data_IF_984158286912
#
_entry.id   IF_984158286912
#
_cell.length_a   1.000
_cell.length_b   1.000
_cell.length_c   1.000
_cell.angle_alpha   90.00
_cell.angle_beta   90.00
_cell.angle_gamma   90.00
#
_symmetry.space_group_name_H-M   'P 1'
#
loop_
_entity.id
_entity.type
_entity.pdbx_description
1 polymer ?
#
# COMPACT_ATOMS: atom_id res chain seq x y z
N UNK A 1 40.00 -10.48 -22.24
CA UNK A 1 38.12 -10.81 -21.11
C UNK A 1 38.49 -9.84 -20.77
N UNK A 2 37.25 -9.05 -20.85
CA UNK A 2 36.90 -7.51 -21.00
C UNK A 2 35.55 -8.10 -20.05
N UNK A 3 35.62 -7.26 -19.13
CA UNK A 3 34.51 -6.65 -17.75
C UNK A 3 33.83 -6.43 -18.34
N UNK A 4 32.75 -6.48 -19.34
CA UNK A 4 31.70 -4.86 -19.59
C UNK A 4 30.48 -5.14 -18.53
N UNK A 5 30.81 -3.84 -17.45
CA UNK A 5 30.20 -3.53 -16.45
C UNK A 5 29.12 -2.83 -17.34
N UNK A 6 28.02 -2.79 -17.39
CA UNK A 6 26.64 -2.34 -17.81
C UNK A 6 26.29 -0.70 -16.79
N UNK A 7 27.47 0.04 -16.87
CA UNK A 7 26.74 1.09 -16.35
C UNK A 7 25.54 2.10 -17.02
N UNK A 8 24.59 1.85 -16.57
CA UNK A 8 22.86 2.39 -17.25
C UNK A 8 23.86 4.31 -16.82
N UNK A 9 23.30 4.89 -18.63
CA UNK A 9 24.03 5.88 -18.88
C UNK A 9 23.47 6.87 -17.58
N UNK A 10 24.22 7.78 -16.82
CA UNK A 10 23.41 9.05 -15.83
C UNK A 10 22.60 10.21 -16.66
N UNK A 11 23.01 9.79 -18.22
CA UNK A 11 22.35 11.15 -18.86
C UNK A 11 20.90 10.83 -19.38
N UNK A 12 20.69 9.16 -18.96
CA UNK A 12 18.92 8.73 -19.14
C UNK A 12 18.22 8.27 -17.98
N UNK A 13 18.71 8.51 -16.86
CA UNK A 13 18.28 8.77 -15.65
C UNK A 13 18.13 10.21 -15.59
N UNK A 14 18.88 11.48 -16.12
CA UNK A 14 18.16 12.65 -15.98
C UNK A 14 17.03 13.21 -17.04
N UNK A 15 17.31 12.75 -17.59
CA UNK A 15 16.41 12.44 -18.79
C UNK A 15 14.98 12.34 -18.48
N UNK A 16 15.00 10.92 -17.95
CA UNK A 16 13.89 10.50 -16.86
C UNK A 16 13.25 11.40 -15.67
N UNK A 17 13.99 11.86 -14.97
CA UNK A 17 13.24 12.58 -14.20
C UNK A 17 12.96 13.92 -14.60
N UNK A 18 13.75 14.84 -15.88
CA UNK A 18 13.56 16.04 -16.23
C UNK A 18 12.45 16.13 -17.12
N UNK A 19 12.06 14.96 -17.52
CA UNK A 19 10.37 14.38 -18.54
C UNK A 19 9.31 14.51 -17.84
N UNK A 20 9.42 13.94 -16.29
CA UNK A 20 8.57 13.71 -15.86
C UNK A 20 7.44 14.85 -15.39
N UNK A 21 6.76 14.94 -15.83
CA UNK A 21 6.06 16.66 -15.02
C UNK A 21 5.32 16.73 -14.01
N UNK A 22 5.16 15.24 -13.44
CA UNK A 22 4.39 15.53 -12.17
C UNK A 22 5.49 15.24 -10.91
N UNK A 23 6.89 15.53 -11.60
CA UNK A 23 7.82 15.44 -10.40
C UNK A 23 8.70 16.44 -10.21
N UNK A 24 8.34 17.80 -11.26
CA UNK A 24 10.00 18.26 -11.60
C UNK A 24 9.45 19.71 -10.57
N UNK A 25 10.53 20.30 -10.45
CA UNK A 25 11.12 21.78 -10.18
C UNK A 25 11.35 22.11 -8.53
N UNK A 26 10.15 21.79 -7.33
CA UNK A 26 9.88 22.53 -6.51
C UNK A 26 11.12 21.24 -5.15
N UNK A 27 11.26 20.52 -5.54
CA UNK A 27 11.95 19.30 -4.23
C UNK A 27 12.99 19.12 -4.78
N UNK A 28 13.57 19.33 -5.82
CA UNK A 28 14.71 18.67 -5.93
C UNK A 28 16.18 19.80 -6.49
N UNK A 29 16.69 20.67 -5.24
CA UNK A 29 17.77 21.21 -5.75
C UNK A 29 18.99 20.36 -6.79
N UNK A 30 19.42 20.89 -7.60
CA UNK A 30 20.35 20.46 -8.37
C UNK A 30 21.71 20.05 -7.58
N UNK A 31 22.14 20.42 -6.62
CA UNK A 31 23.04 20.32 -5.47
C UNK A 31 22.97 18.79 -4.40
N UNK A 32 21.79 18.73 -4.18
CA UNK A 32 20.89 17.95 -3.63
C UNK A 32 21.33 16.44 -4.38
N UNK A 33 20.87 17.15 -5.83
CA UNK A 33 20.86 15.07 -7.12
C UNK A 33 21.98 14.94 -7.15
N UNK A 34 23.28 15.97 -7.01
CA UNK A 34 25.08 16.13 -7.66
C UNK A 34 25.32 14.83 -6.23
N UNK A 35 25.02 15.55 -4.78
CA UNK A 35 25.40 14.60 -3.87
C UNK A 35 25.34 13.42 -3.66
N UNK A 36 23.87 13.20 -4.17
CA UNK A 36 23.22 11.73 -4.17
C UNK A 36 23.69 10.66 -5.17
N UNK A 37 24.28 11.37 -6.25
CA UNK A 37 24.66 10.67 -7.24
C UNK A 37 26.35 10.10 -6.91
N UNK A 38 27.46 10.85 -5.78
CA UNK A 38 28.12 10.61 -5.61
C UNK A 38 28.02 9.34 -4.42
N UNK A 39 27.30 9.53 -3.78
CA UNK A 39 27.26 8.57 -2.38
C UNK A 39 26.13 7.46 -3.17
N UNK A 40 25.58 7.14 -4.07
CA UNK A 40 24.44 6.50 -4.05
C UNK A 40 24.43 4.83 -4.08
N UNK A 41 23.60 4.30 -3.54
CA UNK A 41 23.12 2.77 -3.21
C UNK A 41 22.44 2.22 -3.80
N UNK A 42 23.62 1.18 -4.91
CA UNK A 42 22.94 0.42 -5.94
C UNK A 42 21.67 -0.35 -5.27
N UNK A 43 20.60 -0.44 -5.75
CA UNK A 43 19.07 -0.32 -5.17
C UNK A 43 18.74 -1.78 -5.14
N UNK A 44 19.69 -2.53 -5.85
CA UNK A 44 19.69 -3.80 -5.69
C UNK A 44 20.39 -5.10 -4.98
N UNK A 45 21.03 -3.75 -4.72
CA UNK A 45 21.81 -4.64 -3.45
C UNK A 45 21.66 -4.48 -1.83
N UNK A 46 21.14 -5.79 -0.86
CA UNK A 46 21.29 -5.64 0.28
C UNK A 46 22.01 -4.78 0.89
N UNK A 47 21.91 -4.02 1.87
CA UNK A 47 22.85 -3.89 3.50
C UNK A 47 22.81 -4.65 4.36
N UNK A 48 23.98 -4.08 5.18
CA UNK A 48 24.38 -5.87 5.54
C UNK A 48 23.33 -6.23 6.94
N UNK A 49 22.68 -5.02 7.48
CA UNK A 49 21.64 -5.44 8.47
C UNK A 49 20.64 -6.14 7.88
N UNK A 50 20.43 -6.54 6.30
CA UNK A 50 18.61 -6.54 5.51
C UNK A 50 18.93 -8.01 5.42
N UNK A 51 17.80 -8.99 5.92
CA UNK A 51 17.78 -10.36 5.52
C UNK A 51 17.47 -10.68 4.20
N UNK A 52 18.30 -11.34 3.91
CA UNK A 52 18.18 -11.93 2.39
C UNK A 52 17.41 -13.65 2.64
N UNK A 53 16.50 -13.59 1.51
CA UNK A 53 15.44 -14.96 2.02
C UNK A 53 15.97 -15.59 0.82
N UNK A 54 16.03 -17.10 0.62
CA UNK A 54 15.78 -17.75 -0.58
C UNK A 54 14.64 -17.85 -0.97
N UNK A 55 14.10 -17.19 -1.81
CA UNK A 55 12.85 -17.41 -2.37
C UNK A 55 12.90 -16.78 -3.66
N UNK A 56 12.40 -17.04 -4.77
CA UNK A 56 11.94 -17.26 -6.04
C UNK A 56 11.17 -16.01 -6.33
N UNK A 57 10.62 -15.97 -5.73
CA UNK A 57 9.25 -15.05 -5.83
C UNK A 57 9.39 -14.12 -6.42
N UNK A 58 10.28 -13.07 -6.08
CA UNK A 58 10.37 -11.60 -6.70
C UNK A 58 11.06 -12.08 -8.27
N UNK A 59 11.95 -12.82 -7.97
CA UNK A 59 11.97 -13.34 -9.62
C UNK A 59 11.17 -13.25 -10.63
N UNK A 60 10.32 -14.37 -10.37
CA UNK A 60 9.10 -14.76 -11.24
C UNK A 60 8.16 -13.71 -11.05
N UNK A 61 7.74 -12.53 -10.16
CA UNK A 61 6.69 -11.57 -10.63
C UNK A 61 7.64 -10.54 -11.43
N UNK A 62 8.55 -10.08 -11.32
CA UNK A 62 9.21 -9.27 -12.10
C UNK A 62 9.38 -9.55 -13.36
N UNK A 63 9.46 -11.00 -13.66
CA UNK A 63 9.62 -11.70 -14.88
C UNK A 63 8.33 -11.80 -15.62
N UNK A 64 7.40 -12.31 -15.12
CA UNK A 64 5.73 -12.19 -15.66
C UNK A 64 5.54 -10.85 -15.99
N UNK A 65 6.03 -9.84 -15.06
CA UNK A 65 5.39 -8.62 -15.02
C UNK A 65 5.81 -7.98 -16.59
N UNK A 66 6.95 -8.33 -16.75
CA UNK A 66 8.26 -7.73 -17.91
C UNK A 66 7.29 -8.39 -18.95
N UNK A 67 7.08 -9.68 -19.51
CA UNK A 67 6.63 -10.28 -19.82
C UNK A 67 5.35 -10.22 -20.51
N UNK A 68 4.19 -9.42 -19.42
CA UNK A 68 3.02 -9.24 -19.97
C UNK A 68 3.34 -8.03 -20.76
N UNK A 69 2.94 -8.43 -22.06
CA UNK A 69 2.07 -7.68 -23.21
C UNK A 69 0.44 -7.44 -23.26
N UNK A 70 -0.33 -6.65 -22.19
CA UNK A 70 -1.68 -6.37 -22.29
C UNK A 70 -2.07 -6.09 -24.33
N UNK A 71 -1.60 -5.30 -25.08
CA UNK A 71 -2.15 -5.42 -26.07
C UNK A 71 -2.36 -6.67 -26.94
N UNK A 72 -1.82 -7.72 -26.61
CA UNK A 72 -2.24 -8.67 -27.16
C UNK A 72 -3.54 -9.68 -27.42
N UNK A 73 -4.38 -8.51 -25.79
CA UNK A 73 -5.67 -9.68 -25.21
C UNK A 73 -6.82 -9.12 -26.11
N UNK A 74 -7.86 -9.60 -26.26
CA UNK A 74 -9.08 -9.45 -27.17
C UNK A 74 -10.24 -9.74 -26.35
N UNK A 75 -11.43 -8.61 -26.66
CA UNK A 75 -12.65 -9.29 -26.98
C UNK A 75 -13.27 -10.42 -25.86
N UNK A 76 -12.40 -11.43 -26.98
CA UNK A 76 -12.41 -13.02 -26.64
C UNK A 76 -12.24 -13.40 -25.80
N UNK A 77 -10.74 -13.47 -25.13
CA UNK A 77 -10.13 -13.32 -24.28
C UNK A 77 -10.63 -13.00 -22.80
N UNK A 78 -11.60 -11.38 -22.93
CA UNK A 78 -12.33 -11.32 -21.57
C UNK A 78 -13.17 -12.43 -21.60
N UNK A 79 -14.47 -11.97 -22.42
CA UNK A 79 -15.18 -13.11 -22.51
C UNK A 79 -14.55 -14.59 -21.62
N UNK A 80 -13.80 -14.83 -21.82
CA UNK A 80 -13.18 -16.55 -21.40
C UNK A 80 -12.82 -16.33 -20.00
N UNK A 81 -12.23 -15.09 -19.52
CA UNK A 81 -11.97 -15.09 -18.30
C UNK A 81 -13.39 -14.77 -17.24
N UNK A 82 -14.53 -14.30 -18.27
CA UNK A 82 -15.44 -13.95 -17.37
C UNK A 82 -16.51 -15.22 -17.28
N UNK A 83 -16.03 -16.37 -18.29
CA UNK A 83 -16.96 -17.88 -18.42
C UNK A 83 -16.29 -18.00 -16.96
N UNK A 84 -14.98 -18.49 -16.87
CA UNK A 84 -14.66 -19.32 -16.02
C UNK A 84 -15.11 -19.23 -14.10
N UNK A 85 -15.23 -20.49 -13.95
CA UNK A 85 -15.89 -20.32 -12.28
C UNK A 85 -14.45 -19.94 -11.47
N UNK A 86 -13.04 -20.56 -11.66
CA UNK A 86 -11.61 -20.22 -11.41
C UNK A 86 -10.67 -19.52 -12.07
N UNK A 87 -10.43 -18.19 -11.79
CA UNK A 87 -9.71 -17.50 -12.88
C UNK A 87 -7.93 -18.15 -12.87
N UNK A 88 -7.23 -18.27 -13.99
CA UNK A 88 -6.11 -18.36 -13.94
C UNK A 88 -5.09 -16.87 -14.46
N UNK A 89 -4.26 -16.86 -14.01
CA UNK A 89 -3.10 -15.95 -14.41
C UNK A 89 -3.36 -15.35 -15.82
N UNK A 90 -3.55 -16.07 -16.84
CA UNK A 90 -4.21 -15.26 -17.91
C UNK A 90 -5.55 -14.90 -18.00
N UNK A 91 -6.51 -15.34 -17.16
CA UNK A 91 -7.66 -14.52 -17.32
C UNK A 91 -7.42 -13.52 -16.34
N UNK A 92 -6.83 -13.51 -15.50
CA UNK A 92 -6.40 -12.20 -14.85
C UNK A 92 -5.48 -11.16 -15.45
N UNK A 93 -4.85 -11.43 -16.74
CA UNK A 93 -4.13 -10.45 -17.54
C UNK A 93 -5.45 -9.81 -18.55
N UNK A 94 -6.03 -11.25 -18.90
CA UNK A 94 -6.77 -10.52 -19.82
C UNK A 94 -8.02 -9.39 -19.10
N UNK A 95 -8.31 -9.21 -17.78
CA UNK A 95 -9.13 -8.87 -17.07
C UNK A 95 -8.31 -7.01 -16.75
N UNK A 96 -7.32 -6.93 -16.54
CA UNK A 96 -6.17 -5.95 -16.42
C UNK A 96 -6.26 -5.45 -18.29
N UNK A 97 -5.98 -5.86 -18.76
CA UNK A 97 -5.69 -5.71 -20.64
C UNK A 97 -6.88 -4.52 -20.88
N UNK A 98 -6.52 -3.61 -21.81
CA UNK A 98 -7.31 -2.65 -22.29
C UNK A 98 -8.75 -3.13 -23.28
N UNK A 99 -8.17 -4.20 -23.41
CA UNK A 99 -9.67 -5.28 -24.07
C UNK A 99 -10.39 -5.20 -23.14
N UNK A 100 -10.56 -5.27 -21.63
CA UNK A 100 -11.47 -5.45 -21.08
C UNK A 100 -12.11 -4.41 -20.49
N UNK A 101 -11.92 -2.77 -21.12
CA UNK A 101 -12.47 -1.49 -21.10
C UNK A 101 -14.18 -1.45 -21.77
N UNK A 102 -14.46 -2.06 -22.45
CA UNK A 102 -15.97 -2.37 -22.99
C UNK A 102 -17.04 -3.48 -22.16
N UNK A 103 -16.13 -4.34 -21.31
CA UNK A 103 -17.10 -4.94 -20.32
C UNK A 103 -16.63 -4.73 -19.01
N UNK A 104 -16.58 -3.46 -18.65
CA UNK A 104 -16.41 -2.96 -17.08
C UNK A 104 -17.58 -2.97 -16.63
N UNK A 105 -18.66 -3.08 -17.25
CA UNK A 105 -20.07 -3.30 -16.34
C UNK A 105 -20.39 -4.97 -15.73
N UNK A 106 -20.21 -5.89 -16.95
CA UNK A 106 -19.71 -7.20 -16.59
C UNK A 106 -19.00 -7.61 -15.74
N UNK A 107 -17.68 -7.38 -15.81
CA UNK A 107 -16.42 -7.08 -14.80
C UNK A 107 -17.29 -6.94 -13.37
N UNK A 108 -17.47 -5.87 -13.44
CA UNK A 108 -18.12 -5.11 -11.91
C UNK A 108 -19.06 -6.12 -11.26
N UNK A 109 -20.09 -6.26 -12.37
CA UNK A 109 -21.42 -7.35 -11.91
C UNK A 109 -20.60 -8.58 -11.38
N UNK A 110 -19.88 -9.40 -11.75
CA UNK A 110 -18.94 -10.63 -11.47
C UNK A 110 -18.52 -10.21 -9.91
N UNK A 111 -17.58 -9.50 -10.43
CA UNK A 111 -16.50 -9.01 -9.11
C UNK A 111 -17.94 -8.99 -7.61
N UNK A 112 -18.87 -8.26 -7.97
CA UNK A 112 -19.93 -8.11 -6.77
C UNK A 112 -20.63 -9.29 -6.23
N UNK A 113 -20.78 -10.41 -7.77
CA UNK A 113 -21.45 -11.39 -7.23
C UNK A 113 -20.26 -12.79 -6.66
N UNK A 114 -19.11 -12.40 -6.92
CA UNK A 114 -17.97 -12.71 -5.90
C UNK A 114 -17.91 -12.44 -4.50
N UNK A 115 -17.91 -11.12 -4.58
CA UNK A 115 -17.84 -10.25 -3.00
C UNK A 115 -19.48 -10.80 -2.20
N UNK A 116 -20.09 -11.19 -2.87
CA UNK A 116 -21.39 -11.32 -2.18
C UNK A 116 -21.02 -12.42 -1.86
N UNK A 117 -20.73 -13.81 -2.56
CA UNK A 117 -20.21 -15.21 -2.24
C UNK A 117 -19.29 -15.71 -0.80
N UNK A 118 -18.43 -14.69 -0.98
CA UNK A 118 -17.45 -14.84 0.12
C UNK A 118 -17.42 -13.92 1.16
N UNK A 119 -18.16 -12.27 1.24
CA UNK A 119 -18.02 -11.90 2.09
C UNK A 119 -19.35 -11.12 2.65
N UNK A 120 -20.96 -11.89 1.79
CA UNK A 120 -21.79 -11.25 2.23
C UNK A 120 -22.19 -10.13 2.19
N UNK A 121 -22.82 -8.95 2.94
CA UNK A 121 -22.95 -7.58 2.62
C UNK A 121 -21.81 -6.60 3.83
N UNK A 122 -20.72 -7.61 4.52
CA UNK A 122 -19.91 -7.40 5.46
C UNK A 122 -18.90 -6.27 5.11
N UNK A 123 -18.79 -5.07 5.13
CA UNK A 123 -17.39 -4.19 5.05
C UNK A 123 -17.23 -3.46 6.46
N UNK A 124 -15.52 -4.14 6.48
CA UNK A 124 -14.72 -4.02 7.37
C UNK A 124 -14.47 -2.81 8.16
N UNK A 125 -14.73 -1.73 9.20
CA UNK A 125 -14.31 -0.33 9.04
C UNK A 125 -12.59 -0.01 10.06
N UNK A 126 -12.20 0.61 10.02
CA UNK A 126 -10.43 0.74 10.22
C UNK A 126 -10.26 2.71 10.37
N UNK A 127 -9.21 2.59 11.13
CA UNK A 127 -8.75 4.48 11.08
C UNK A 127 -6.74 4.08 11.14
N UNK A 128 -6.58 4.67 10.09
CA UNK A 128 -5.15 4.75 10.19
C UNK A 128 -4.60 6.31 11.60
N UNK A 129 -3.42 5.03 12.68
CA UNK A 129 -2.81 6.45 13.20
C UNK A 129 -1.56 6.71 13.19
N UNK A 130 -0.93 7.71 12.60
CA UNK A 130 0.24 7.89 12.30
C UNK A 130 0.88 8.77 13.80
N UNK A 131 1.88 7.63 14.25
CA UNK A 131 2.69 8.11 15.44
C UNK A 131 3.83 8.92 15.11
N UNK A 132 4.67 8.27 14.13
CA UNK A 132 6.07 9.85 14.20
C UNK A 132 5.68 9.87 12.07
N UNK A 133 6.11 11.32 11.91
CA UNK A 133 6.43 11.47 10.24
C UNK A 133 7.90 11.11 10.00
N UNK A 134 9.17 11.45 10.73
CA UNK A 134 10.11 11.36 10.76
C UNK A 134 10.47 10.44 9.88
N UNK A 135 11.05 10.52 8.78
CA UNK A 135 11.45 9.45 7.57
C UNK A 135 12.86 9.73 7.16
N UNK A 136 14.03 8.73 6.91
CA UNK A 136 15.16 8.64 6.22
C UNK A 136 15.05 9.06 5.24
N UNK A 137 14.28 8.17 4.15
CA UNK A 137 14.14 8.18 2.71
C UNK A 137 14.32 9.31 2.33
N UNK A 138 14.39 9.40 0.88
CA UNK A 138 13.58 10.43 -0.24
C UNK A 138 12.78 9.46 -1.25
N UNK A 139 11.84 9.65 -1.13
CA UNK A 139 10.61 8.96 -2.40
C UNK A 139 10.34 10.41 -2.68
N UNK A 140 10.48 10.67 -4.00
CA UNK A 140 9.79 12.14 -4.73
C UNK A 140 8.56 12.23 -4.74
N UNK A 141 7.41 11.37 -4.21
CA UNK A 141 5.94 11.52 -4.08
C UNK A 141 5.60 11.11 -3.09
N UNK A 142 6.52 11.58 -1.74
CA UNK A 142 5.70 11.18 -0.52
C UNK A 142 6.39 12.27 0.35
N UNK A 143 5.10 12.62 0.86
CA UNK A 143 5.07 13.83 2.00
C UNK A 143 6.36 14.01 3.40
N UNK A 144 6.28 12.68 3.64
CA UNK A 144 7.46 12.72 4.85
C UNK A 144 8.34 12.63 4.17
N UNK A 145 8.63 12.61 2.77
CA UNK A 145 10.36 12.54 2.60
C UNK A 145 11.32 13.78 2.99
N UNK A 146 12.32 13.03 3.24
CA UNK A 146 13.55 13.52 4.39
C UNK A 146 13.96 15.08 3.88
N UNK A 147 13.86 15.23 2.93
CA UNK A 147 13.98 16.80 2.70
C UNK A 147 13.02 17.91 1.88
N UNK A 148 11.59 17.29 2.30
CA UNK A 148 10.36 18.05 2.04
C UNK A 148 10.07 18.84 3.40
N UNK A 149 9.92 19.96 3.73
CA UNK A 149 9.98 21.17 4.49
C UNK A 149 8.76 21.07 5.56
N UNK A 150 8.33 20.30 6.16
CA UNK A 150 7.00 20.03 6.98
C UNK A 150 7.05 20.02 8.25
N UNK A 151 6.50 20.32 9.33
CA UNK A 151 6.46 20.08 10.75
C UNK A 151 6.83 18.40 11.04
N UNK A 152 7.50 17.95 11.44
CA UNK A 152 7.77 16.49 11.78
C UNK A 152 7.35 16.48 13.54
N UNK A 153 6.76 15.79 14.11
CA UNK A 153 6.61 14.62 15.52
C UNK A 153 6.45 13.24 15.08
N UNK A 154 6.72 13.25 16.45
CA UNK A 154 6.58 11.65 17.24
C UNK A 154 5.78 11.85 18.79
N UNK A 155 5.01 11.06 18.25
CA UNK A 155 4.41 10.61 19.89
C UNK A 155 5.34 9.97 20.84
N UNK A 156 4.75 10.50 22.39
CA UNK A 156 5.20 9.94 23.22
C UNK A 156 4.32 8.70 23.74
N UNK A 157 4.41 7.49 24.78
CA UNK A 157 3.50 6.77 24.75
C UNK A 157 2.00 7.05 25.24
N UNK A 158 2.68 8.64 26.10
CA UNK A 158 1.22 8.85 27.14
C UNK A 158 0.31 9.76 25.68
N UNK A 159 0.90 10.33 24.50
CA UNK A 159 0.17 10.70 23.37
C UNK A 159 -0.51 9.77 22.83
N UNK A 160 0.28 8.30 22.41
CA UNK A 160 0.04 7.17 21.66
C UNK A 160 -1.15 6.81 22.51
N UNK A 161 -1.21 6.69 23.59
CA UNK A 161 -2.34 6.22 24.32
C UNK A 161 -3.90 7.39 24.50
N UNK A 162 -3.64 8.40 24.53
CA UNK A 162 -4.81 9.17 24.36
C UNK A 162 -5.46 9.17 22.91
N UNK A 163 -4.64 9.45 21.78
CA UNK A 163 -4.78 8.94 20.62
C UNK A 163 -5.83 8.09 20.38
N UNK A 164 -5.03 6.70 20.70
CA UNK A 164 -5.94 5.26 20.55
C UNK A 164 -6.94 4.85 21.51
N UNK A 165 -6.95 5.71 22.90
CA UNK A 165 -8.30 5.85 23.78
C UNK A 165 -9.38 6.73 22.87
N UNK A 166 -9.17 8.21 22.24
CA UNK A 166 -9.88 8.95 21.55
C UNK A 166 -10.63 8.14 20.00
N UNK A 167 -9.77 7.40 19.93
CA UNK A 167 -10.27 6.40 18.32
C UNK A 167 -11.00 5.26 18.83
N UNK A 168 -10.90 4.81 20.07
CA UNK A 168 -12.00 3.39 20.38
C UNK A 168 -13.07 4.18 20.87
N UNK A 169 -13.41 5.53 21.16
CA UNK A 169 -14.93 5.96 21.63
C UNK A 169 -15.37 5.92 19.95
N UNK A 170 -14.78 6.00 19.10
CA UNK A 170 -15.71 5.67 17.92
C UNK A 170 -16.73 4.44 17.40
N UNK A 171 -16.18 3.50 18.57
CA UNK A 171 -16.37 1.71 18.39
C UNK A 171 -15.91 1.28 17.49
N UNK A 172 -14.91 1.88 16.64
CA UNK A 172 -14.02 1.41 16.18
C UNK A 172 -12.82 0.00 16.99
N UNK A 173 -12.75 -1.01 16.32
CA UNK A 173 -12.39 -2.38 16.89
C UNK A 173 -10.69 -2.34 16.37
N UNK A 174 -10.16 -1.96 15.10
CA UNK A 174 -9.19 -2.28 14.34
C UNK A 174 -8.37 -1.25 13.92
N UNK A 175 -7.10 -1.02 14.76
CA UNK A 175 -6.41 -0.09 14.13
C UNK A 175 -5.00 -0.12 12.97
N UNK A 176 -4.66 0.95 12.24
CA UNK A 176 -3.69 0.83 11.27
C UNK A 176 -2.85 1.65 11.93
N UNK A 177 -1.50 1.19 12.38
CA UNK A 177 -0.60 1.98 13.14
C UNK A 177 0.60 2.43 12.15
N UNK A 178 0.97 4.05 11.56
CA UNK A 178 1.69 4.16 10.77
C UNK A 178 2.74 5.10 11.40
N UNK A 179 4.10 4.64 10.62
CA UNK A 179 5.91 5.91 10.77
C UNK A 179 6.12 6.24 9.82
N UNK A 180 6.50 7.29 9.33
CA UNK A 180 7.71 7.36 8.33
C UNK A 180 8.93 6.66 8.71
N UNK A 181 9.52 6.29 7.84
CA UNK A 181 10.60 4.55 7.59
C UNK A 181 11.95 5.78 8.20
N UNK A 182 12.03 5.75 9.67
CA UNK A 182 13.54 6.05 10.17
C UNK A 182 13.57 5.14 11.45
N UNK A 183 14.44 3.94 11.08
CA UNK A 183 15.23 3.45 12.37
C UNK A 183 15.55 4.07 13.72
N UNK A 184 16.21 5.25 13.28
CA UNK A 184 16.31 6.11 14.61
C UNK A 184 15.30 6.35 15.20
N UNK A 185 14.29 7.30 14.88
CA UNK A 185 13.11 7.89 15.46
C UNK A 185 12.18 6.88 15.53
N UNK A 186 11.82 5.58 15.00
CA UNK A 186 10.80 4.88 14.95
C UNK A 186 11.25 3.73 15.09
N UNK A 187 12.14 2.72 16.36
CA UNK A 187 13.01 1.46 16.30
C UNK A 187 11.72 0.44 16.64
N UNK A 188 12.01 -0.83 16.07
CA UNK A 188 10.93 -1.62 16.39
C UNK A 188 10.71 -1.93 17.70
N UNK A 189 11.38 -1.30 19.08
CA UNK A 189 11.42 -0.99 20.51
C UNK A 189 9.72 -0.18 20.46
N UNK A 190 9.94 1.14 19.85
CA UNK A 190 8.98 2.42 19.81
C UNK A 190 7.33 1.44 19.36
N UNK A 191 8.12 0.97 18.10
CA UNK A 191 6.95 0.13 17.47
C UNK A 191 6.07 -0.62 18.26
N UNK A 192 6.62 -1.64 18.79
CA UNK A 192 6.36 -2.66 19.73
C UNK A 192 5.64 -2.00 20.88
N UNK A 193 6.06 -1.05 21.59
CA UNK A 193 5.28 -0.16 22.73
C UNK A 193 4.04 0.41 22.13
N UNK A 194 3.69 1.06 21.18
CA UNK A 194 2.88 1.32 20.27
C UNK A 194 1.55 -0.05 20.46
N UNK A 195 1.96 -1.44 19.82
CA UNK A 195 1.69 -2.38 19.77
C UNK A 195 0.56 -2.74 21.10
N UNK A 196 1.89 -2.40 21.88
CA UNK A 196 1.38 -2.91 23.32
C UNK A 196 -0.04 -2.27 24.15
N UNK A 197 -0.07 -0.98 24.04
CA UNK A 197 -0.92 0.21 23.92
C UNK A 197 -2.36 -0.54 23.37
N UNK A 198 -1.80 -0.31 21.75
CA UNK A 198 -3.19 -0.98 20.84
C UNK A 198 -3.93 -1.83 21.88
N UNK A 199 -3.52 -2.92 22.23
CA UNK A 199 -4.27 -3.86 22.83
C UNK A 199 -5.00 -3.69 23.96
N UNK A 200 -4.54 -2.80 24.56
CA UNK A 200 -5.68 -1.78 25.31
C UNK A 200 -7.06 -1.64 24.61
N UNK A 201 -6.96 -1.35 23.55
CA UNK A 201 -8.04 -0.61 22.99
C UNK A 201 -8.56 -1.43 21.83
N UNK A 202 -7.96 -2.40 21.01
CA UNK A 202 -8.22 -2.96 19.88
C UNK A 202 -8.33 -4.07 19.32
N UNK A 203 -9.15 -5.08 19.02
CA UNK A 203 -8.99 -6.33 18.60
C UNK A 203 -8.00 -6.83 17.82
N UNK A 204 -7.91 -5.72 16.80
CA UNK A 204 -7.02 -5.79 15.34
C UNK A 204 -5.78 -4.83 15.33
N UNK A 205 -5.26 -5.38 15.06
CA UNK A 205 -3.60 -4.22 14.92
C UNK A 205 -2.48 -4.52 13.91
N UNK A 206 -2.66 -3.69 12.89
CA UNK A 206 -2.16 -3.36 11.51
C UNK A 206 -1.17 -3.00 11.37
N UNK A 207 -0.23 -2.99 10.85
CA UNK A 207 1.30 -2.14 10.48
C UNK A 207 1.33 -1.55 9.20
N UNK A 208 1.40 -0.76 9.00
CA UNK A 208 2.01 -0.17 7.88
C UNK A 208 3.27 0.87 8.04
N UNK A 209 4.36 -0.02 8.28
CA UNK A 209 5.57 0.54 8.94
C UNK A 209 6.75 0.20 7.74
N UNK A 210 8.04 0.53 7.80
CA UNK A 210 9.09 -0.12 6.78
C UNK A 210 9.32 -1.78 7.14
N UNK A 211 10.12 -1.92 6.06
CA UNK A 211 10.22 -3.43 5.94
C UNK A 211 11.49 -3.66 6.98
N UNK A 212 11.07 -5.05 7.41
CA UNK A 212 11.83 -5.10 8.59
C UNK A 212 12.46 -6.99 8.29
N UNK A 213 13.04 -7.14 9.29
CA UNK A 213 13.53 -8.80 9.55
C UNK A 213 12.23 -9.94 10.02
N UNK A 214 12.83 -10.74 9.84
CA UNK A 214 11.58 -12.07 10.24
C UNK A 214 11.60 -11.92 11.85
N UNK A 215 12.96 -11.51 12.62
CA UNK A 215 12.74 -11.73 13.71
C UNK A 215 12.08 -10.03 14.54
N UNK A 216 12.51 -9.32 13.73
CA UNK A 216 11.49 -8.11 14.08
C UNK A 216 10.73 -8.30 14.23
N UNK A 217 9.88 -8.90 12.74
CA UNK A 217 8.20 -9.15 12.90
C UNK A 217 8.08 -9.97 14.04
N UNK A 218 8.70 -11.07 14.07
CA UNK A 218 8.21 -12.20 15.38
C UNK A 218 8.26 -11.33 16.24
N UNK A 219 8.89 -10.11 16.96
CA UNK A 219 8.65 -9.54 18.10
C UNK A 219 7.93 -7.97 18.25
N UNK A 220 7.41 -7.74 17.28
CA UNK A 220 6.50 -6.79 16.61
C UNK A 220 4.79 -7.66 16.86
N UNK A 221 4.86 -9.12 16.62
CA UNK A 221 4.12 -10.23 16.85
C UNK A 221 3.94 -10.16 18.43
N UNK A 222 4.72 -10.88 18.88
CA UNK A 222 4.92 -10.67 20.32
C UNK A 222 4.43 -9.69 21.55
N UNK A 223 4.09 -8.40 20.61
CA UNK A 223 4.02 -7.14 20.86
C UNK A 223 2.26 -7.04 20.79
N UNK A 224 1.61 -7.22 19.85
CA UNK A 224 0.17 -7.79 20.01
C UNK A 224 0.21 -7.30 18.14
N UNK A 225 1.46 -7.22 17.37
CA UNK A 225 0.73 -7.00 15.82
C UNK A 225 0.07 -8.18 15.12
N UNK A 226 -0.83 -7.66 14.66
CA UNK A 226 -1.75 -9.09 13.67
C UNK A 226 -1.33 -9.38 12.27
N UNK A 227 -1.09 -8.43 11.60
CA UNK A 227 -0.55 -8.27 10.11
C UNK A 227 -0.13 -6.82 9.80
N UNK A 228 0.97 -7.00 8.59
CA UNK A 228 1.65 -6.12 7.76
C UNK A 228 1.04 -5.44 6.60
N UNK A 229 1.14 -4.74 6.50
CA UNK A 229 0.69 -4.16 4.61
C UNK A 229 1.94 -3.25 4.47
N UNK A 230 3.03 -3.71 3.58
CA UNK A 230 4.01 -2.66 2.49
C UNK A 230 3.57 -2.47 1.42
N UNK A 231 3.39 -1.07 0.89
CA UNK A 231 3.30 -0.82 -0.89
C UNK A 231 4.66 -1.16 -1.02
N UNK A 232 4.88 -1.97 -2.28
CA UNK A 232 5.91 -1.67 -2.99
C UNK A 232 6.00 -0.93 -3.89
N UNK A 233 4.99 -0.32 -4.23
CA UNK A 233 5.16 1.44 -4.78
C UNK A 233 4.97 1.27 -6.58
N UNK A 234 6.26 0.49 -6.95
CA UNK A 234 6.32 0.08 -7.85
C UNK A 234 6.87 -1.32 -8.47
N UNK A 235 6.48 -2.05 -9.03
CA UNK A 235 7.82 -3.53 -9.10
C UNK A 235 8.38 -3.28 -10.37
N UNK A 236 8.21 -2.22 -11.23
CA UNK A 236 9.62 -2.03 -12.00
C UNK A 236 10.72 -1.19 -11.47
N UNK A 237 11.77 -2.13 -11.25
CA UNK A 237 12.94 -1.91 -11.02
C UNK A 237 13.46 -0.55 -11.32
N UNK A 238 13.53 -0.42 -12.56
CA UNK A 238 14.53 0.79 -13.03
C UNK A 238 13.67 2.52 -12.72
N UNK A 239 12.31 1.91 -12.80
CA UNK A 239 11.24 2.94 -12.60
C UNK A 239 11.60 3.33 -11.17
N UNK A 240 11.25 2.56 -9.87
CA UNK A 240 11.46 1.84 -8.39
C UNK A 240 13.00 3.01 -8.30
N UNK A 241 14.62 2.70 -9.04
CA UNK A 241 14.99 3.48 -8.71
C UNK A 241 15.28 5.26 -8.81
N UNK A 242 14.73 5.42 -9.74
CA UNK A 242 14.22 6.77 -10.18
C UNK A 242 13.24 7.53 -9.02
N UNK A 243 12.42 6.73 -8.90
CA UNK A 243 11.56 7.21 -7.48
C UNK A 243 11.93 7.36 -5.79
N UNK A 244 12.95 6.58 -5.36
CA UNK A 244 13.38 6.31 -4.20
C UNK A 244 15.03 6.80 -4.47
N UNK A 245 15.11 7.93 -3.98
CA UNK A 245 16.98 8.49 -4.20
C UNK A 245 17.51 8.03 -3.47
N UNK A 246 17.44 8.36 -1.77
CA UNK A 246 17.54 7.45 -0.87
C UNK A 246 17.22 7.07 0.04
N UNK A 247 17.67 6.74 1.25
CA UNK A 247 17.25 5.75 2.68
C UNK A 247 17.10 4.58 2.31
N UNK A 248 16.76 3.13 3.03
CA UNK A 248 16.54 1.98 3.14
C UNK A 248 15.79 1.79 2.25
N UNK A 249 14.46 2.73 1.91
CA UNK A 249 13.34 2.30 0.99
C UNK A 249 14.15 2.20 -0.45
N UNK A 250 15.16 2.51 -0.45
CA UNK A 250 15.93 2.18 -2.09
C UNK A 250 15.93 1.35 -2.34
N UNK A 251 16.10 -0.13 -1.40
CA UNK A 251 16.67 -1.64 -1.58
C UNK A 251 15.37 -2.10 -2.22
N UNK A 252 15.58 -2.36 -3.49
CA UNK A 252 14.29 -3.06 -3.91
C UNK A 252 14.04 -4.40 -3.45
N UNK A 253 14.84 -5.36 -3.73
CA UNK A 253 14.67 -6.60 -3.32
C UNK A 253 14.27 -6.72 -1.56
N UNK A 254 14.68 -6.00 -0.64
CA UNK A 254 14.16 -5.96 0.29
C UNK A 254 12.85 -5.61 1.01
N UNK A 255 12.15 -4.86 -0.20
CA UNK A 255 11.03 -4.32 0.59
C UNK A 255 9.59 -5.07 -0.44
N UNK A 256 10.44 -5.87 -1.71
CA UNK A 256 9.70 -6.85 -1.96
C UNK A 256 9.68 -8.34 -1.65
N UNK A 257 10.25 -8.60 -0.89
CA UNK A 257 10.17 -9.48 -0.03
C UNK A 257 9.55 -9.42 1.71
N UNK A 258 9.42 -8.36 1.56
CA UNK A 258 9.29 -8.24 3.00
C UNK A 258 7.95 -8.52 4.00
N UNK A 259 6.96 -9.08 2.77
CA UNK A 259 5.45 -9.61 3.09
C UNK A 259 6.00 -11.50 3.50
N UNK A 260 6.77 -11.60 3.02
CA UNK A 260 7.62 -13.10 3.33
C UNK A 260 7.93 -13.06 4.46
N UNK A 261 8.66 -12.51 4.44
CA UNK A 261 9.52 -12.06 6.18
C UNK A 261 8.63 -11.95 7.59
N UNK A 262 7.22 -10.96 7.06
CA UNK A 262 6.60 -11.12 7.83
C UNK A 262 5.66 -12.01 8.43
N UNK A 263 5.46 -12.85 7.36
CA UNK A 263 4.60 -14.40 7.38
C UNK A 263 5.46 -15.06 8.01
N UNK A 264 7.34 -15.88 7.85
CA UNK A 264 8.10 -16.27 8.48
C UNK A 264 7.95 -15.45 10.05
N UNK A 265 7.86 -14.32 10.38
CA UNK A 265 7.94 -13.89 12.08
C UNK A 265 6.21 -14.05 12.37
N UNK A 266 5.62 -14.76 12.00
CA UNK A 266 4.16 -15.24 12.54
C UNK A 266 2.75 -14.76 12.24
N UNK A 267 3.32 -13.17 11.77
CA UNK A 267 2.26 -12.20 11.96
C UNK A 267 0.83 -12.73 10.81
N UNK A 268 -0.26 -13.12 11.03
CA UNK A 268 -1.33 -14.09 10.45
C UNK A 268 -1.70 -12.81 9.12
N UNK A 269 -1.55 -12.07 8.71
CA UNK A 269 -1.79 -11.52 7.72
C UNK A 269 -1.07 -10.72 6.86
N UNK A 270 -0.81 -10.20 5.29
CA UNK A 270 -0.09 -9.26 4.69
C UNK A 270 -1.33 -8.71 3.68
N UNK A 271 -0.67 -7.58 3.45
CA UNK A 271 -0.96 -6.58 2.63
C UNK A 271 -0.43 -6.28 1.45
N UNK A 272 -0.97 -6.30 0.28
CA UNK A 272 0.07 -5.49 -0.94
C UNK A 272 -0.90 -4.30 -1.68
N UNK A 273 0.25 -3.51 -2.15
CA UNK A 273 -0.34 -2.31 -2.77
C UNK A 273 0.55 -1.84 -3.95
N UNK A 274 0.62 -1.85 -4.94
CA UNK A 274 1.49 -0.73 -6.09
C UNK A 274 0.47 0.68 -5.56
N UNK A 275 1.45 1.87 -5.48
CA UNK A 275 1.26 3.52 -5.71
C UNK A 275 0.55 3.38 -7.05
N UNK A 276 -0.73 3.16 -7.74
CA UNK A 276 -1.22 3.43 -9.33
C UNK A 276 -1.40 4.63 -9.57
N UNK A 277 -0.46 4.73 -10.35
CA UNK A 277 0.27 6.51 -11.59
C UNK A 277 1.74 6.57 -10.95
N UNK A 278 2.21 5.67 -10.01
CA UNK A 278 3.68 5.94 -10.64
C UNK A 278 4.71 5.84 -11.83
N UNK A 279 3.81 4.21 -11.76
CA UNK A 279 4.52 3.49 -13.40
C UNK A 279 2.97 3.04 -13.97
N UNK A 280 3.49 1.94 -15.00
CA UNK A 280 2.32 1.39 -16.01
C UNK A 280 1.97 0.62 -14.87
N UNK A 281 0.33 1.36 -14.91
CA UNK A 281 -0.83 0.56 -13.68
C UNK A 281 -1.07 -1.10 -13.65
N UNK A 282 -1.60 -1.17 -15.16
CA UNK A 282 -1.54 -2.56 -15.29
C UNK A 282 -0.48 -3.20 -15.20
N UNK A 283 0.63 -3.44 -15.24
CA UNK A 283 1.96 -3.84 -14.88
C UNK A 283 2.04 -4.06 -13.57
N UNK A 284 2.06 -2.80 -13.23
CA UNK A 284 2.10 -3.21 -11.13
C UNK A 284 0.78 -3.73 -10.99
N UNK A 285 -0.47 -3.64 -11.13
CA UNK A 285 -1.54 -4.72 -10.82
C UNK A 285 -1.56 -5.83 -11.12
N UNK A 286 -0.48 -6.20 -12.44
CA UNK A 286 -0.29 -7.77 -11.94
C UNK A 286 0.47 -8.56 -11.41
N UNK A 287 1.17 -7.88 -11.19
CA UNK A 287 2.99 -7.73 -10.22
C UNK A 287 2.09 -8.03 -8.56
N UNK A 288 1.82 -7.07 -8.14
CA UNK A 288 0.60 -7.00 -7.04
C UNK A 288 0.13 -8.37 -6.91
N UNK A 289 -0.66 -8.58 -8.09
CA UNK A 289 -1.81 -10.03 -7.48
C UNK A 289 -1.17 -11.58 -7.93
N UNK A 290 -0.28 -11.33 -9.12
CA UNK A 290 0.68 -12.44 -8.63
C UNK A 290 1.46 -12.67 -7.75
N UNK A 291 2.44 -11.78 -6.76
CA UNK A 291 2.99 -11.43 -5.81
C UNK A 291 2.52 -12.23 -4.66
N UNK A 292 0.84 -11.67 -4.75
CA UNK A 292 0.39 -12.05 -3.34
C UNK A 292 -0.47 -13.57 -3.93
N UNK A 293 -0.48 -13.83 -4.99
CA UNK A 293 -1.21 -15.30 -5.20
C UNK A 293 -0.01 -16.67 -5.09
N UNK A 294 1.49 -15.79 -5.47
CA UNK A 294 2.71 -16.83 -5.21
C UNK A 294 2.72 -17.16 -3.30
N UNK A 295 2.97 -15.75 -2.96
CA UNK A 295 2.72 -15.67 -0.94
C UNK A 295 1.91 -17.16 -0.46
N UNK A 296 0.52 -16.33 -1.11
CA UNK A 296 -0.65 -17.55 -0.77
C UNK A 296 -0.35 -19.25 -0.77
N UNK A 297 -0.15 -19.25 -2.00
CA UNK A 297 0.02 -20.84 -2.70
C UNK A 297 1.69 -21.24 -1.31
N UNK A 298 2.74 -20.79 -1.08
CA UNK A 298 3.84 -20.66 -0.30
C UNK A 298 2.90 -20.80 1.20
N UNK A 299 2.44 -19.65 1.56
CA UNK A 299 1.92 -19.89 2.82
C UNK A 299 0.11 -19.64 3.02
N UNK A 300 -0.05 -21.14 2.78
CA UNK A 300 -1.92 -21.19 2.56
C UNK A 300 -2.78 -20.63 3.61
N UNK A 301 -2.29 -20.51 5.05
CA UNK A 301 -3.22 -20.01 6.15
C UNK A 301 -2.87 -18.55 6.51
N UNK A 302 -1.97 -17.88 5.59
CA UNK A 302 -1.97 -16.62 5.28
C UNK A 302 -3.27 -15.56 5.06
N UNK A 303 -3.64 -14.45 5.78
CA UNK A 303 -4.36 -13.56 5.53
C UNK A 303 -4.01 -12.94 4.39
N UNK A 304 -4.64 -12.33 3.04
CA UNK A 304 -4.12 -11.44 2.00
C UNK A 304 -4.86 -10.68 1.68
N UNK A 305 -4.40 -9.37 1.72
CA UNK A 305 -5.29 -8.28 1.56
C UNK A 305 -4.43 -7.46 0.81
N UNK A 306 -5.56 -6.57 -0.38
CA UNK A 306 -5.14 -5.82 -1.21
C UNK A 306 -5.50 -4.31 -0.91
N UNK A 307 -4.30 -3.38 -0.74
CA UNK A 307 -5.15 -1.84 -1.14
C UNK A 307 -4.83 -1.03 -2.64
N UNK A 308 -5.32 -0.81 -2.59
CA UNK A 308 -5.99 0.19 -4.12
C UNK A 308 -5.53 1.98 -3.91
N UNK A 309 -4.32 1.81 -3.68
CA UNK A 309 -3.76 3.65 -3.45
C UNK A 309 -3.76 4.15 -5.18
N UNK A 310 -4.19 5.67 -5.09
CA UNK A 310 -3.92 6.05 -5.76
C UNK A 310 -2.80 7.73 -5.80
N UNK A 311 -1.94 7.97 -6.48
CA UNK A 311 -1.00 8.85 -6.17
C UNK A 311 -2.13 10.11 -5.57
N UNK A 312 -1.90 10.51 -4.93
CA UNK A 312 -2.58 12.24 -4.69
C UNK A 312 -1.72 13.39 -4.48
N UNK A 313 -2.19 14.34 -3.93
CA UNK A 313 -0.98 15.91 -4.24
C UNK A 313 -0.54 15.65 -2.51
N UNK A 314 0.37 16.21 -2.47
CA UNK A 314 1.51 16.24 -1.06
C UNK A 314 1.60 17.19 -0.74
N UNK A 315 1.73 17.67 0.46
CA UNK A 315 2.04 19.34 1.16
C UNK A 315 3.35 19.51 0.36
N UNK A 316 3.48 20.96 -0.85
CA UNK A 316 4.81 21.30 -1.18
C UNK A 316 4.49 21.33 -2.55
N UNK A 317 3.44 19.84 -3.11
CA UNK A 317 3.64 19.10 -4.58
C UNK A 317 1.97 18.90 -5.18
N UNK A 318 1.42 19.75 -5.45
CA UNK A 318 0.04 19.70 -5.94
C UNK A 318 -0.44 19.18 -7.02
N UNK A 319 1.20 18.96 -8.03
CA UNK A 319 1.37 18.94 -9.37
C UNK A 319 1.09 17.37 -9.41
N UNK A 320 1.37 16.21 -7.90
CA UNK A 320 1.39 14.92 -8.14
C UNK A 320 -0.25 14.70 -8.39
N UNK A 321 -0.35 13.71 -9.12
CA UNK A 321 -1.44 12.89 -9.45
C UNK A 321 -1.56 11.84 -10.32
N UNK A 322 -2.46 10.82 -10.01
CA UNK A 322 -2.47 9.62 -10.74
C UNK A 322 -2.35 9.28 -12.43
N UNK A 323 -2.29 10.25 -13.11
CA UNK A 323 -1.92 10.23 -14.67
C UNK A 323 -2.95 9.79 -15.26
N UNK A 324 -2.61 8.32 -15.72
CA UNK A 324 -3.76 7.37 -16.64
C UNK A 324 -4.57 6.81 -15.32
N UNK A 325 -4.45 6.63 -14.52
CA UNK A 325 -5.31 5.80 -13.38
C UNK A 325 -6.80 6.88 -13.27
N UNK A 326 -7.38 6.96 -13.75
CA UNK A 326 -8.78 7.38 -13.39
C UNK A 326 -10.18 6.76 -12.74
N UNK A 327 -10.79 6.73 -12.31
CA UNK A 327 -11.53 5.80 -11.33
C UNK A 327 -12.17 4.46 -12.14
N UNK A 328 -12.59 4.80 -13.54
CA UNK A 328 -12.70 3.51 -14.15
C UNK A 328 -11.34 2.58 -14.12
N UNK A 329 -10.27 3.35 -14.17
CA UNK A 329 -9.03 2.16 -14.72
C UNK A 329 -8.99 1.33 -12.78
N UNK A 330 -9.16 2.42 -11.90
CA UNK A 330 -9.14 1.66 -10.25
C UNK A 330 -10.23 0.72 -10.32
N UNK A 331 -11.57 0.66 -10.79
CA UNK A 331 -12.58 0.04 -10.58
C UNK A 331 -12.00 -1.55 -11.49
N UNK A 332 -11.68 -1.04 -12.53
CA UNK A 332 -11.04 -2.09 -13.03
C UNK A 332 -9.87 -2.83 -12.35
N UNK A 333 -8.95 -2.47 -11.73
CA UNK A 333 -8.11 -3.19 -11.19
C UNK A 333 -8.52 -3.66 -9.81
N UNK A 334 -9.57 -3.36 -9.34
CA UNK A 334 -10.06 -3.40 -8.00
C UNK A 334 -10.96 -4.90 -8.22
N UNK A 335 -11.73 -4.93 -9.62
CA UNK A 335 -12.82 -5.97 -9.94
C UNK A 335 -11.77 -7.05 -10.38
N UNK A 336 -10.71 -6.69 -10.82
CA UNK A 336 -9.89 -7.85 -11.50
C UNK A 336 -9.07 -8.58 -10.04
N UNK A 337 -8.86 -8.10 -9.31
CA UNK A 337 -8.10 -8.82 -7.87
C UNK A 337 -9.62 -9.38 -7.25
N UNK A 338 -10.29 -8.74 -7.44
CA UNK A 338 -11.92 -9.80 -6.72
C UNK A 338 -11.86 -11.23 -7.42
N UNK A 339 -11.94 -11.13 -8.82
CA UNK A 339 -11.97 -12.16 -9.41
C UNK A 339 -10.91 -13.03 -9.56
N UNK A 340 -9.79 -12.44 -9.53
CA UNK A 340 -8.34 -13.41 -9.35
C UNK A 340 -8.42 -14.14 -7.94
N UNK A 341 -8.50 -13.50 -6.86
CA UNK A 341 -8.61 -13.69 -5.43
C UNK A 341 -9.57 -13.42 -4.37
N UNK A 342 -10.73 -14.81 -5.01
CA UNK A 342 -11.53 -13.85 -4.29
C UNK A 342 -12.20 -14.02 -3.16
N UNK A 343 -11.09 -14.30 -2.21
CA UNK A 343 -10.88 -14.88 -0.72
C UNK A 343 -10.38 -13.39 -0.35
N UNK A 344 -9.30 -12.77 -1.00
CA UNK A 344 -8.55 -11.75 -0.48
C UNK A 344 -9.54 -10.35 0.12
N UNK A 345 -9.01 -9.97 1.20
CA UNK A 345 -9.35 -8.62 1.48
C UNK A 345 -8.87 -7.67 0.64
N UNK A 346 -10.06 -6.35 0.37
CA UNK A 346 -9.55 -5.47 -0.58
C UNK A 346 -9.97 -3.84 0.42
N UNK A 347 -8.97 -3.19 0.58
CA UNK A 347 -9.30 -2.37 1.28
C UNK A 347 -9.41 -0.65 0.31
N UNK A 348 -9.75 0.08 0.59
CA UNK A 348 -10.14 1.70 -0.36
C UNK A 348 -10.00 2.39 0.97
N UNK A 349 -8.89 3.42 0.70
CA UNK A 349 -9.02 4.51 1.54
C UNK A 349 -9.03 6.18 1.60
N UNK A 350 -9.03 6.71 2.19
CA UNK A 350 -9.60 8.15 2.24
C UNK A 350 -8.99 8.97 0.92
N UNK A 351 -7.80 8.41 0.09
CA UNK A 351 -7.64 9.19 -1.04
C UNK A 351 -8.52 9.58 -2.35
N UNK A 352 -9.75 8.50 -2.27
CA UNK A 352 -10.65 8.18 -3.11
C UNK A 352 -12.21 9.20 -2.08
N UNK A 353 -12.49 10.09 -3.44
CA UNK A 353 -13.39 10.93 -2.96
C UNK A 353 -15.21 9.88 -2.43
N UNK A 354 -15.62 10.09 -1.95
CA UNK A 354 -16.97 9.52 -0.98
C UNK A 354 -17.42 8.38 -1.90
N UNK A 355 -18.11 9.73 -2.78
CA UNK A 355 -18.98 8.54 -4.61
C UNK A 355 -18.12 7.50 -4.53
N UNK A 356 -16.56 7.64 -5.18
CA UNK A 356 -16.15 6.27 -5.53
C UNK A 356 -15.78 5.35 -4.28
N UNK A 357 -15.84 5.25 -3.67
CA UNK A 357 -15.87 5.18 -2.28
C UNK A 357 -16.68 3.83 -1.73
N UNK A 358 -18.29 5.07 -1.64
CA UNK A 358 -19.18 4.18 -1.73
C UNK A 358 -20.02 3.05 -2.66
N UNK A 359 -19.15 3.28 -4.09
CA UNK A 359 -19.40 2.40 -5.25
C UNK A 359 -18.36 1.29 -5.02
N UNK A 360 -17.54 1.25 -5.32
CA UNK A 360 -16.52 0.15 -4.57
C UNK A 360 -16.99 -0.79 -3.79
N UNK A 361 -17.43 -0.18 -2.25
CA UNK A 361 -17.43 -0.94 -1.27
C UNK A 361 -19.16 -2.11 -1.90
N UNK A 362 -19.95 -1.37 -2.66
CA UNK A 362 -21.07 -2.13 -3.15
C UNK A 362 -20.67 -3.22 -4.29
N UNK A 363 -19.41 -3.00 -4.91
CA UNK A 363 -19.19 -3.85 -6.02
C UNK A 363 -17.65 -4.79 -5.48
N UNK A 364 -17.04 -4.66 -5.05
CA UNK A 364 -15.79 -4.95 -4.32
C UNK A 364 -14.99 -5.40 -3.94
N UNK A 365 -14.78 -3.81 -3.04
CA UNK A 365 -13.86 -3.80 -1.93
C UNK A 365 -14.58 -4.00 -0.48
N UNK A 366 -13.94 -4.85 0.53
CA UNK A 366 -14.71 -5.26 1.94
C UNK A 366 -14.10 -4.65 3.26
N UNK A 367 -13.45 -3.29 2.78
CA UNK A 367 -12.43 -2.87 4.03
C UNK A 367 -12.06 -1.44 3.41
N UNK A 368 -12.74 -0.33 4.42
CA UNK A 368 -13.09 0.83 4.24
C UNK A 368 -12.13 1.67 5.58
N UNK A 369 -11.45 2.35 5.18
CA UNK A 369 -11.05 3.37 6.52
C UNK A 369 -12.21 4.77 6.75
N UNK A 370 -12.12 4.81 8.20
CA UNK A 370 -13.40 6.48 8.23
C UNK A 370 -12.27 7.09 9.13
N UNK A 371 -13.00 7.96 9.34
CA UNK A 371 -12.38 9.52 11.04
C UNK A 371 -11.10 9.25 10.56
N UNK A 372 -10.45 9.64 9.33
CA UNK A 372 -9.03 9.46 9.20
C UNK A 372 -8.58 10.52 9.31
N UNK A 373 -6.95 10.65 9.60
CA UNK A 373 -6.05 12.17 9.58
C UNK A 373 -4.81 11.11 9.33
N UNK A 374 -4.33 11.91 8.61
CA UNK A 374 -2.57 11.62 8.17
C UNK A 374 -1.48 12.13 8.65
N UNK A 375 -2.13 13.34 9.64
CA UNK A 375 -1.21 14.07 10.76
C UNK A 375 -0.80 13.48 11.80
N UNK A 376 0.01 14.14 12.42
CA UNK A 376 0.20 13.33 13.97
C UNK A 376 -0.09 13.88 15.10
N UNK A 377 -0.73 13.24 16.08
CA UNK A 377 -1.34 13.78 17.20
C UNK A 377 -2.79 14.88 16.77
N UNK A 378 -3.35 14.50 15.65
CA UNK A 378 -4.50 14.95 15.15
C UNK A 378 -5.71 14.79 15.55
N UNK A 379 -5.99 13.42 17.01
CA UNK A 379 -7.41 13.36 16.72
C UNK A 379 -8.06 13.39 18.54
N UNK A 380 -6.54 14.28 18.99
CA UNK A 380 -6.99 15.00 20.25
C UNK A 380 -6.49 16.12 20.02
N UNK A 381 -6.81 17.29 21.08
CA UNK A 381 -6.52 19.33 20.78
C UNK A 381 -5.27 19.16 21.81
N UNK A 382 -5.15 18.44 22.95
CA UNK A 382 -4.00 18.55 23.84
C UNK A 382 -2.46 17.96 23.98
N UNK A 383 -2.55 17.82 22.16
CA UNK A 383 -1.19 17.51 21.73
C UNK A 383 -0.43 18.62 21.34
N UNK A 384 0.47 19.13 21.89
CA UNK A 384 1.22 20.48 21.32
C UNK A 384 1.93 20.44 20.29
N UNK A 385 2.77 19.58 20.13
CA UNK A 385 3.50 19.19 18.67
C UNK A 385 3.22 17.90 17.85
N UNK A 386 2.45 19.03 17.22
CA UNK A 386 1.57 18.09 15.70
C UNK A 386 2.43 17.87 14.45
N UNK A 387 2.13 17.11 13.74
CA UNK A 387 3.11 16.95 12.86
C UNK A 387 2.21 16.48 11.95
N UNK A 388 3.07 17.65 10.25
CA UNK A 388 1.97 17.32 9.31
C UNK A 388 1.45 16.05 8.80
N UNK A 389 0.76 16.66 7.59
CA UNK A 389 0.13 15.22 6.74
C UNK A 389 1.05 14.05 5.70
N UNK A 390 0.81 13.28 5.44
CA UNK A 390 1.26 12.47 4.38
C UNK A 390 0.90 12.72 3.03
N UNK A 391 0.02 12.91 2.79
CA UNK A 391 -1.19 13.73 1.56
C UNK A 391 -2.62 14.13 2.00
N UNK A 392 -2.94 14.35 1.14
CA UNK A 392 -4.51 15.19 0.95
C UNK A 392 -5.40 14.06 1.04
N UNK A 393 -6.27 14.00 2.08
CA UNK A 393 -7.53 13.00 2.13
C UNK A 393 -8.63 13.72 1.36
N UNK A 394 -9.00 13.03 0.66
CA UNK A 394 -10.52 13.30 -0.48
C UNK A 394 -11.49 13.20 0.54
N UNK A 395 -11.74 12.45 1.74
CA UNK A 395 -13.00 12.06 2.15
C UNK A 395 -12.46 12.17 3.50
N UNK A 396 -13.05 13.28 4.13
CA UNK A 396 -12.92 13.23 5.55
C UNK A 396 -14.19 13.36 6.42
N UNK A 397 -14.79 12.12 5.84
CA UNK A 397 -15.90 11.57 6.75
C UNK A 397 -15.92 10.92 8.12
N UNK A 398 -16.30 11.30 9.10
CA UNK A 398 -16.24 10.88 10.35
C UNK A 398 -16.67 9.66 10.30
N UNK A 399 -16.50 8.58 11.11
CA UNK A 399 -16.96 7.18 11.68
C UNK A 399 -18.06 7.05 11.08
N UNK A 400 -19.02 7.59 12.07
CA UNK A 400 -20.60 7.62 12.31
C UNK A 400 -21.14 8.10 10.81
N UNK A 401 -20.30 8.76 9.81
CA UNK A 401 -21.46 9.21 8.67
C UNK A 401 -20.69 8.02 7.50
N UNK A 402 -19.95 7.38 7.97
CA UNK A 402 -18.99 6.43 7.01
C UNK A 402 -19.80 4.72 7.13
N UNK A 403 -19.98 4.75 8.60
CA UNK A 403 -21.33 3.76 8.81
C UNK A 403 -22.32 4.03 8.86
N UNK A 404 -23.26 5.08 8.74
CA UNK A 404 -24.49 5.59 8.42
C UNK A 404 -24.76 5.38 6.47
N UNK A 405 -23.64 5.66 5.86
CA UNK A 405 -23.60 5.88 4.46
C UNK A 405 -23.54 3.93 3.91
N UNK A 406 -22.94 2.91 4.48
CA UNK A 406 -22.38 1.44 4.30
C UNK A 406 -24.39 1.02 4.49
N UNK A 407 -24.73 1.52 5.41
CA UNK A 407 -26.13 1.16 5.73
C UNK A 407 -26.89 1.44 4.88
N UNK A 408 -27.07 2.63 4.68
CA UNK A 408 -28.23 3.12 3.51
C UNK A 408 -27.79 2.47 1.98
N UNK A 409 -26.50 1.72 2.07
CA UNK A 409 -26.29 1.10 1.01
C UNK A 409 -26.77 -0.33 1.21
N UNK A 410 -27.52 -0.66 2.07
CA UNK A 410 -27.29 -2.26 2.38
C UNK A 410 -26.77 -2.87 1.99
N UNK A 411 -25.44 -2.43 2.80
CA UNK A 411 -24.26 -2.95 3.75
C UNK A 411 -24.16 -2.98 5.47
N UNK A 412 -23.45 -4.34 5.41
CA UNK A 412 -23.05 -4.17 7.18
C UNK A 412 -21.97 -3.66 7.53
N UNK A 413 -21.94 -2.71 8.05
CA UNK A 413 -20.98 -1.90 8.53
C UNK A 413 -20.00 -3.29 10.32
N UNK A 414 -18.96 -3.62 9.68
CA UNK A 414 -18.07 -4.57 10.84
C UNK A 414 -16.92 -3.74 11.40
N UNK A 415 -17.05 -3.78 12.60
CA UNK A 415 -16.03 -2.92 13.24
C UNK A 415 -14.81 -4.37 13.74
N UNK A 416 -15.00 -5.19 13.63
CA UNK A 416 -13.64 -6.38 13.75
C UNK A 416 -13.91 -7.16 13.22
N UNK A 417 -13.34 -7.82 12.14
CA UNK A 417 -13.51 -8.98 10.90
C UNK A 417 -13.18 -10.31 11.73
N UNK A 418 -12.11 -9.72 13.21
CA UNK A 418 -11.76 -11.21 13.52
C UNK A 418 -11.70 -11.28 14.67
N UNK A 419 -12.42 -12.45 15.59
CA UNK A 419 -12.40 -12.49 16.88
C UNK A 419 -11.41 -13.74 17.21
N UNK A 420 -10.05 -13.00 17.92
CA UNK A 420 -9.62 -15.09 18.01
C UNK A 420 -10.43 -15.37 19.33
N UNK A 421 -10.39 -16.39 19.54
CA UNK A 421 -11.02 -17.15 20.20
C UNK A 421 -9.83 -18.30 20.76
#
# INVERSE_FOLDING_TARGET
MTNDTNITNDKDINANIAHDDHFNDSIVNEVILEDMKKNRIDHMKYLPDMEVLDSDIMDRVVAEMDAYDYDQYTAADVRSALSHEYRTLEDFKALLSPAAQPFIEEIAQAAQLETRKHFGNSVCMFTPLYISNYCENYCIYCGFNCHNKINRAKLNASEIEKEMAAIAKTGLQEILILTGESKKMSDVEYIGEACKIARKYFKVIGLEVYPMNSDEYAYLHTCGADYVTVFQETYNSDKYETLHLAGHKRIFPYRVNAQERALKGGMRGVGFAALLGLDDFRKDALATGYHAYLLQKKYPRAEIAFSCPRLCPIINNDRINPKDVHETQLLQVVCAYRLFMPFASITISTREVARVRDNLVNIAATKISAGVSTGIGSHVDDIEDKGDDQFEISDGRSVDEVFNALLDNGLQPVMSDYIYV
#
